data_IF_775383080595
#
_entry.id   IF_775383080595
#
_cell.length_a   1.000
_cell.length_b   1.000
_cell.length_c   1.000
_cell.angle_alpha   90.00
_cell.angle_beta   90.00
_cell.angle_gamma   90.00
#
_symmetry.space_group_name_H-M   'P 1'
#
loop_
_entity.id
_entity.type
_entity.pdbx_description
1 polymer ?
#
# COMPACT_ATOMS: atom_id res chain seq x y z
N UNK A 1 -4.21 0.70 -8.67
CA UNK A 1 -4.77 1.68 -7.36
C UNK A 1 -6.16 1.84 -8.30
N UNK A 2 -7.39 0.91 -7.08
CA UNK A 2 -8.63 1.31 -7.63
C UNK A 2 -9.20 2.63 -8.44
N UNK A 3 -8.37 3.80 -8.63
CA UNK A 3 -8.26 5.00 -9.33
C UNK A 3 -8.72 5.62 -7.50
N UNK A 4 -8.10 7.30 -8.19
CA UNK A 4 -8.82 8.45 -7.17
C UNK A 4 -10.11 8.46 -7.78
N UNK A 5 -11.00 9.12 -7.00
CA UNK A 5 -12.33 10.03 -7.63
C UNK A 5 -12.25 10.54 -8.80
N UNK A 6 -12.42 10.18 -9.92
CA UNK A 6 -12.55 10.80 -11.23
C UNK A 6 -12.99 12.16 -11.12
N UNK A 7 -13.83 12.57 -10.24
CA UNK A 7 -14.22 13.90 -10.02
C UNK A 7 -13.39 14.93 -9.91
N UNK A 8 -11.73 14.59 -9.28
CA UNK A 8 -11.14 15.31 -8.61
C UNK A 8 -10.10 15.86 -10.50
N UNK A 9 -10.20 15.24 -11.46
CA UNK A 9 -10.19 15.44 -12.68
C UNK A 9 -10.59 16.46 -13.40
N UNK A 10 -11.71 17.29 -12.65
CA UNK A 10 -12.63 18.16 -13.22
C UNK A 10 -12.07 19.44 -12.73
N UNK A 11 -11.20 19.41 -11.71
CA UNK A 11 -10.26 20.59 -11.10
C UNK A 11 -8.93 20.59 -11.93
N UNK A 12 -9.39 21.82 -12.96
CA UNK A 12 -8.14 21.91 -14.41
C UNK A 12 -6.88 22.19 -13.23
N UNK A 13 -5.45 21.32 -13.65
CA UNK A 13 -4.35 21.87 -13.49
C UNK A 13 -3.87 20.79 -11.79
N UNK A 14 -4.85 20.24 -11.53
CA UNK A 14 -4.50 19.39 -10.37
C UNK A 14 -3.33 18.55 -10.45
N UNK A 15 -2.94 18.53 -9.35
CA UNK A 15 -1.96 17.27 -9.24
C UNK A 15 -2.23 16.12 -7.84
N UNK A 16 -2.27 15.08 -8.67
CA UNK A 16 -2.52 14.00 -7.64
C UNK A 16 -1.18 13.69 -7.06
N UNK A 17 -1.59 13.33 -5.70
CA UNK A 17 -0.77 12.59 -4.98
C UNK A 17 0.81 13.84 -4.85
N UNK A 18 0.35 14.98 -5.13
CA UNK A 18 1.31 15.78 -4.73
C UNK A 18 0.93 16.74 -3.58
N UNK A 19 1.61 17.64 -3.34
CA UNK A 19 1.51 18.74 -2.30
C UNK A 19 0.59 20.09 -3.02
N UNK A 20 -0.44 19.65 -3.85
CA UNK A 20 -1.91 20.54 -4.07
C UNK A 20 -2.68 20.90 -3.22
N UNK A 21 -3.04 21.99 -2.83
CA UNK A 21 -3.87 22.12 -1.79
C UNK A 21 -5.52 22.31 -1.84
N UNK A 22 -5.96 21.59 -3.07
CA UNK A 22 -7.34 21.37 -3.72
C UNK A 22 -7.18 19.66 -2.98
N UNK A 23 -6.19 19.03 -4.16
CA UNK A 23 -6.06 17.64 -3.52
C UNK A 23 -5.96 16.88 -2.10
N UNK A 24 -4.90 17.43 -1.57
CA UNK A 24 -4.82 17.83 -0.14
C UNK A 24 -6.16 17.63 0.80
N UNK A 25 -6.88 19.22 0.61
CA UNK A 25 -7.82 19.60 1.13
C UNK A 25 -9.36 18.10 0.92
N UNK A 26 -9.55 17.62 -0.17
CA UNK A 26 -9.73 16.24 -0.55
C UNK A 26 -9.91 15.35 0.44
N UNK A 27 -8.41 15.13 0.22
CA UNK A 27 -7.60 13.85 1.22
C UNK A 27 -8.32 14.29 2.50
N UNK A 28 -7.79 15.05 3.32
CA UNK A 28 -8.06 15.58 4.54
C UNK A 28 -9.91 15.83 4.66
N UNK A 29 -11.01 15.87 4.21
CA UNK A 29 -11.91 15.76 4.08
C UNK A 29 -12.29 13.88 3.92
N UNK A 30 -11.64 13.12 3.00
CA UNK A 30 -11.76 11.88 3.05
C UNK A 30 -11.28 11.49 4.62
N UNK A 31 -9.84 11.66 4.52
CA UNK A 31 -9.36 10.66 5.72
C UNK A 31 -10.27 10.80 7.07
N UNK A 32 -10.62 12.56 6.90
CA UNK A 32 -11.87 13.05 8.38
C UNK A 32 -12.97 11.67 8.59
N UNK A 33 -13.32 11.35 7.36
CA UNK A 33 -14.79 10.62 7.31
C UNK A 33 -14.17 8.92 7.58
N UNK A 34 -13.37 8.77 7.26
CA UNK A 34 -12.84 7.23 7.55
C UNK A 34 -12.09 6.81 8.90
N UNK A 35 -11.70 7.70 9.76
CA UNK A 35 -11.58 8.09 11.40
C UNK A 35 -12.90 8.33 11.73
N UNK A 36 -13.32 9.24 11.33
CA UNK A 36 -15.22 9.24 12.12
C UNK A 36 -15.03 7.56 12.24
N UNK A 37 -15.01 6.77 11.66
CA UNK A 37 -15.41 5.14 11.17
C UNK A 37 -14.72 4.20 11.98
N UNK A 38 -13.33 4.58 11.76
CA UNK A 38 -12.37 3.52 12.22
C UNK A 38 -11.72 3.62 12.87
N UNK A 39 -11.51 4.96 13.28
CA UNK A 39 -10.96 5.08 14.85
C UNK A 39 -11.17 4.91 16.23
N UNK A 40 -12.92 4.52 16.28
CA UNK A 40 -13.23 4.06 17.68
C UNK A 40 -12.97 2.33 17.83
N UNK A 41 -12.28 1.87 16.55
CA UNK A 41 -12.05 0.38 16.26
C UNK A 41 -10.52 0.43 16.26
N UNK A 42 -9.25 1.22 16.64
CA UNK A 42 -8.53 0.81 16.83
C UNK A 42 -7.96 0.13 18.43
N UNK A 43 -6.93 -0.87 18.10
CA UNK A 43 -6.40 -1.84 19.36
C UNK A 43 -6.26 -0.47 20.77
N UNK A 44 -5.61 0.85 20.95
CA UNK A 44 -5.87 1.48 21.95
C UNK A 44 -7.23 1.58 22.57
N UNK A 45 -8.34 0.95 21.62
CA UNK A 45 -9.73 1.35 22.24
C UNK A 45 -10.33 0.14 22.05
N UNK A 46 -9.73 -1.32 22.28
CA UNK A 46 -10.08 -2.02 22.37
C UNK A 46 -10.67 -2.77 21.16
N UNK A 47 -10.41 -2.42 19.90
CA UNK A 47 -11.04 -2.89 18.30
C UNK A 47 -9.81 -3.46 18.05
N UNK A 48 -10.04 -3.90 16.63
CA UNK A 48 -8.93 -5.32 15.87
C UNK A 48 -8.10 -4.56 15.35
N UNK A 49 -8.04 -3.16 14.82
CA UNK A 49 -7.19 -2.11 14.04
C UNK A 49 -5.90 -2.03 14.65
N UNK A 50 -4.70 -2.59 13.91
CA UNK A 50 -3.79 -2.73 15.01
C UNK A 50 -2.22 -1.33 14.45
N UNK A 51 -2.70 -1.46 12.95
CA UNK A 51 -1.89 -0.71 12.19
C UNK A 51 -2.84 0.43 11.55
N UNK A 52 -2.16 1.53 11.19
CA UNK A 52 -2.76 2.43 9.46
C UNK A 52 -1.53 2.72 8.64
N UNK A 53 -1.71 2.14 7.09
CA UNK A 53 -1.14 2.72 6.57
C UNK A 53 -0.66 3.70 6.34
N UNK A 54 -0.15 4.64 5.93
CA UNK A 54 -0.09 6.27 5.24
C UNK A 54 0.76 5.71 3.89
N UNK A 55 -0.20 6.62 2.71
CA UNK A 55 -0.01 6.67 1.54
C UNK A 55 -0.02 4.66 0.90
N UNK A 56 0.32 4.48 -0.58
CA UNK A 56 0.97 3.35 -0.76
C UNK A 56 1.53 3.80 -2.19
N UNK A 57 3.43 2.83 -1.87
CA UNK A 57 4.30 2.41 -2.11
C UNK A 57 4.56 4.01 -3.69
N UNK A 58 4.79 4.74 -2.58
CA UNK A 58 4.76 6.60 -3.01
C UNK A 58 5.79 6.70 -3.64
N UNK A 59 6.98 6.16 -3.15
CA UNK A 59 8.32 6.50 -3.92
C UNK A 59 8.31 5.18 -5.55
N UNK A 60 7.45 4.56 -6.09
CA UNK A 60 7.58 4.13 -7.37
C UNK A 60 6.55 5.72 -8.40
N UNK A 61 5.69 6.80 -7.13
CA UNK A 61 5.08 7.77 -8.29
C UNK A 61 5.64 8.89 -7.73
N UNK A 62 6.39 9.40 -6.94
CA UNK A 62 7.37 10.63 -6.61
C UNK A 62 7.94 10.38 -5.65
N UNK A 63 8.51 11.57 -5.19
CA UNK A 63 9.99 11.56 -3.71
C UNK A 63 9.58 12.86 -3.64
N UNK A 64 8.51 13.35 -2.92
CA UNK A 64 8.00 14.38 -1.98
C UNK A 64 8.06 14.24 -0.67
N UNK A 65 9.08 14.02 -0.02
CA UNK A 65 8.62 13.50 1.45
C UNK A 65 7.82 14.91 2.31
N UNK A 66 7.84 15.92 2.26
CA UNK A 66 6.71 16.79 2.37
C UNK A 66 5.38 16.14 1.89
N UNK A 67 5.12 16.13 0.94
CA UNK A 67 3.98 15.21 0.78
C UNK A 67 3.04 14.24 1.61
N UNK A 68 3.90 13.04 1.80
CA UNK A 68 4.33 11.99 2.38
C UNK A 68 3.97 12.45 4.01
N UNK A 69 4.67 13.39 4.48
CA UNK A 69 4.57 14.12 5.66
C UNK A 69 3.27 14.77 5.96
N UNK A 70 2.86 15.43 5.43
CA UNK A 70 1.40 15.79 5.10
C UNK A 70 0.15 14.50 5.06
N UNK A 71 0.14 13.38 4.85
CA UNK A 71 -0.95 12.87 4.62
C UNK A 71 -0.73 12.11 5.68
N UNK A 72 0.51 11.91 6.79
CA UNK A 72 0.82 11.26 7.77
C UNK A 72 -0.05 11.86 8.85
N UNK A 73 0.18 13.42 8.88
CA UNK A 73 -0.47 14.26 9.72
C UNK A 73 -1.53 14.28 9.52
N UNK A 74 -2.29 14.23 8.26
CA UNK A 74 -4.23 14.19 8.17
C UNK A 74 -4.18 12.68 8.78
N UNK A 75 -3.60 11.78 8.62
CA UNK A 75 -4.08 10.25 9.15
C UNK A 75 -3.76 10.43 10.43
N UNK A 76 -2.78 11.19 11.25
CA UNK A 76 -2.57 11.09 12.46
C UNK A 76 -3.80 12.20 13.52
N UNK A 77 -4.31 13.51 12.56
CA UNK A 77 -5.45 14.32 12.66
C UNK A 77 -7.00 13.48 12.47
N UNK A 78 -7.18 12.82 11.94
CA UNK A 78 -8.23 11.89 11.54
C UNK A 78 -8.42 11.18 12.91
N UNK A 79 -7.79 10.70 14.13
CA UNK A 79 -8.12 10.10 15.05
C UNK A 79 -6.96 8.55 15.00
N UNK A 80 -6.01 8.60 13.99
CA UNK A 80 -5.38 7.51 14.03
C UNK A 80 -3.96 7.65 14.80
N UNK A 81 -3.58 8.84 15.60
CA UNK A 81 -2.65 9.37 16.43
C UNK A 81 -1.80 8.57 17.26
N UNK A 82 -2.70 7.29 18.31
CA UNK A 82 -2.40 6.61 19.06
C UNK A 82 -2.12 4.82 18.37
N UNK A 83 -2.22 4.50 17.26
CA UNK A 83 -2.22 3.79 16.49
C UNK A 83 -0.84 3.14 15.26
N UNK A 84 0.08 2.18 15.59
CA UNK A 84 1.30 2.29 15.10
C UNK A 84 1.06 2.49 13.45
N UNK A 85 1.50 4.03 12.98
CA UNK A 85 1.48 3.89 11.45
C UNK A 85 2.91 3.51 10.52
N UNK A 86 2.44 3.23 9.46
CA UNK A 86 3.52 2.23 8.81
C UNK A 86 3.63 3.19 7.43
N UNK A 87 4.40 2.95 6.71
CA UNK A 87 4.61 2.94 4.97
C UNK A 87 4.87 1.77 4.34
N UNK A 88 4.42 1.13 3.33
CA UNK A 88 4.79 0.45 2.92
C UNK A 88 5.72 0.71 1.00
N UNK A 89 6.59 0.40 0.38
CA UNK A 89 7.81 0.70 -0.65
C UNK A 89 8.20 -0.42 -0.76
N UNK A 90 9.23 -0.43 -1.99
CA UNK A 90 10.30 -1.07 -2.40
C UNK A 90 10.87 -0.12 -1.65
N UNK A 91 12.75 -1.40 -1.48
CA UNK A 91 13.25 -1.14 -0.10
C UNK A 91 14.26 -0.03 -0.72
N UNK A 92 14.54 0.42 -2.38
CA UNK A 92 15.59 1.25 -2.67
C UNK A 92 14.82 2.57 -2.25
N UNK A 93 13.25 2.73 -2.00
CA UNK A 93 12.47 4.12 -2.23
C UNK A 93 12.71 4.74 -0.89
N UNK A 94 12.70 4.13 0.50
CA UNK A 94 12.53 4.80 1.36
C UNK A 94 13.58 5.77 1.97
N UNK A 95 14.80 5.98 1.25
CA UNK A 95 16.06 6.57 1.49
C UNK A 95 15.78 8.21 1.04
N UNK A 96 14.69 8.09 -0.15
CA UNK A 96 13.56 9.72 -0.04
C UNK A 96 12.82 9.93 0.42
N UNK A 97 11.25 9.13 0.75
CA UNK A 97 10.58 8.97 1.12
C UNK A 97 10.10 8.98 2.11
N UNK A 98 10.75 8.16 3.53
CA UNK A 98 10.63 6.75 4.73
C UNK A 98 10.47 8.83 5.72
N UNK A 99 9.40 8.07 6.24
CA UNK A 99 9.16 8.95 8.09
C UNK A 99 9.95 8.46 8.54
N UNK A 100 10.54 8.96 9.61
CA UNK A 100 11.49 8.17 10.56
C UNK A 100 10.59 7.71 11.77
N UNK A 101 9.48 8.44 11.76
CA UNK A 101 8.25 7.85 12.93
C UNK A 101 7.35 6.81 12.31
N UNK A 102 7.32 6.37 11.33
CA UNK A 102 7.19 5.30 10.53
C UNK A 102 7.58 4.08 11.07
N UNK A 103 6.82 2.48 10.75
CA UNK A 103 7.48 1.46 10.36
C UNK A 103 7.43 1.35 8.88
N UNK A 104 8.49 0.40 8.19
CA UNK A 104 8.49 0.52 6.85
C UNK A 104 8.27 -1.00 6.39
N UNK A 105 7.75 -1.18 5.68
CA UNK A 105 7.22 -3.04 4.91
C UNK A 105 7.85 -2.89 3.90
N UNK A 106 7.92 -3.87 3.53
CA UNK A 106 7.85 -4.63 1.91
C UNK A 106 7.29 -4.68 0.82
N UNK A 107 7.04 -4.66 0.33
CA UNK A 107 5.77 -5.34 -0.60
C UNK A 107 6.61 -5.93 -2.17
N UNK A 108 6.47 -7.37 -2.14
CA UNK A 108 7.03 -8.41 -3.21
C UNK A 108 6.18 -9.68 -3.53
N UNK A 109 6.29 -10.32 -3.99
CA UNK A 109 5.55 -11.80 -4.45
C UNK A 109 6.32 -12.73 -4.36
N UNK A 110 5.76 -13.83 -4.64
CA UNK A 110 6.05 -15.07 -4.78
C UNK A 110 7.65 -15.30 -5.53
N UNK A 111 8.58 -15.96 -5.08
CA UNK A 111 9.72 -16.09 -5.88
C UNK A 111 10.61 -15.19 -5.46
N UNK A 112 10.31 -13.72 -4.71
CA UNK A 112 11.23 -12.87 -4.76
C UNK A 112 12.55 -13.09 -3.58
N UNK A 113 13.92 -12.81 -3.87
CA UNK A 113 14.71 -13.24 -2.68
C UNK A 113 14.25 -11.93 -1.79
N UNK A 114 14.11 -12.91 -0.69
CA UNK A 114 13.35 -11.91 0.79
C UNK A 114 14.52 -11.57 1.62
N UNK A 115 15.87 -12.34 1.19
CA UNK A 115 16.82 -11.41 2.13
C UNK A 115 17.79 -10.13 1.34
N UNK A 116 16.98 -9.87 -0.31
CA UNK A 116 17.40 -8.92 -0.79
C UNK A 116 16.39 -7.83 -0.45
N UNK A 117 15.34 -7.87 -0.24
CA UNK A 117 13.56 -7.13 0.15
C UNK A 117 14.07 -6.47 0.73
N UNK A 118 14.62 -6.96 2.72
CA UNK A 118 14.69 -6.57 3.75
C UNK A 118 16.80 -5.99 3.88
N UNK A 119 17.29 -6.07 2.74
CA UNK A 119 18.55 -5.88 2.95
C UNK A 119 19.05 -4.38 3.30
N UNK A 120 18.24 -3.40 2.49
CA UNK A 120 18.13 -2.04 2.33
C UNK A 120 18.06 -1.27 4.32
N UNK A 121 16.98 -1.99 4.07
CA UNK A 121 15.98 -1.69 5.59
C UNK A 121 16.84 -2.16 6.86
N UNK A 122 17.25 -3.49 6.83
CA UNK A 122 18.66 -3.51 7.62
C UNK A 122 19.48 -3.02 7.98
N UNK A 123 20.06 -2.14 6.87
CA UNK A 123 21.35 -1.63 6.27
C UNK A 123 21.16 -0.08 7.08
N UNK A 124 20.02 0.17 6.97
CA UNK A 124 19.13 1.68 7.44
C UNK A 124 18.34 1.47 8.49
N UNK A 125 18.00 0.81 9.34
CA UNK A 125 17.21 0.46 10.40
C UNK A 125 17.36 -0.45 11.25
N UNK A 126 18.49 -1.27 11.48
CA UNK A 126 18.82 -2.62 12.09
C UNK A 126 18.06 -3.41 12.90
N UNK A 127 17.95 -2.79 13.61
CA UNK A 127 16.59 -3.13 14.84
C UNK A 127 15.35 -2.79 14.53
N UNK A 128 14.71 -2.57 13.12
CA UNK A 128 13.45 -2.61 12.76
C UNK A 128 12.79 -3.44 12.74
N UNK A 129 11.48 -4.41 13.29
CA UNK A 129 10.89 -5.13 12.72
C UNK A 129 10.79 -5.09 11.32
N UNK A 130 10.50 -6.63 10.71
CA UNK A 130 10.50 -6.62 9.13
C UNK A 130 8.98 -7.11 9.30
N UNK A 131 8.32 -6.66 7.50
CA UNK A 131 7.11 -7.38 7.56
C UNK A 131 7.53 -7.03 6.41
N UNK A 132 6.40 -8.01 5.33
CA UNK A 132 5.49 -7.81 4.12
C UNK A 132 4.61 -7.32 4.03
N UNK A 133 3.92 -6.27 3.81
CA UNK A 133 3.00 -5.83 4.14
C UNK A 133 1.49 -5.99 2.85
N UNK A 134 2.35 -6.22 1.64
CA UNK A 134 1.60 -6.93 0.33
C UNK A 134 2.79 -8.03 -0.02
N UNK A 135 2.23 -9.37 0.06
CA UNK A 135 2.94 -10.60 -0.17
C UNK A 135 1.89 -11.41 -1.41
N UNK A 136 2.29 -11.19 -2.41
CA UNK A 136 1.61 -11.36 -3.61
C UNK A 136 1.52 -12.53 -4.32
N UNK A 137 0.32 -13.43 -3.51
CA UNK A 137 -0.04 -14.95 -4.12
C UNK A 137 0.52 -15.31 -5.86
N UNK A 138 -0.28 -14.15 -6.74
CA UNK A 138 -0.65 -14.20 -7.86
C UNK A 138 -0.49 -12.86 -8.64
N UNK A 139 -1.49 -12.47 -9.37
CA UNK A 139 -1.61 -11.12 -10.28
C UNK A 139 -2.81 -10.99 -10.53
N UNK A 140 -3.62 -9.68 -11.05
CA UNK A 140 -5.18 -9.44 -11.45
C UNK A 140 -4.41 -9.48 -13.28
N UNK A 141 -5.73 -10.28 -13.84
CA UNK A 141 -6.11 -10.22 -15.20
C UNK A 141 -6.10 -9.06 -15.84
N UNK A 142 -5.38 -8.90 -17.34
CA UNK A 142 -6.16 -7.94 -18.49
C UNK A 142 -6.33 -8.13 -19.46
N UNK A 143 -7.82 -7.85 -19.97
CA UNK A 143 -8.46 -7.65 -21.25
C UNK A 143 -7.26 -8.50 -22.27
N UNK A 144 -7.52 -9.41 -22.85
CA UNK A 144 -6.76 -9.84 -24.47
C UNK A 144 -5.52 -10.64 -24.17
N UNK A 145 -4.79 -10.24 -22.69
CA UNK A 145 -3.73 -11.39 -22.16
C UNK A 145 -4.02 -12.54 -21.64
N UNK A 146 -2.77 -13.47 -21.58
CA UNK A 146 -3.05 -14.47 -21.14
C UNK A 146 -4.05 -14.15 -19.28
N UNK A 147 -4.95 -15.64 -19.23
CA UNK A 147 -4.97 -15.86 -17.74
C UNK A 147 -3.61 -15.73 -16.83
N UNK A 148 -3.34 -14.79 -16.05
CA UNK A 148 -2.26 -15.14 -14.74
C UNK A 148 -2.34 -16.13 -13.48
N UNK A 149 -1.34 -17.11 -13.68
CA UNK A 149 -1.51 -18.45 -12.46
C UNK A 149 -0.34 -18.34 -11.90
N UNK A 150 0.00 -18.75 -11.15
CA UNK A 150 1.11 -18.91 -9.85
C UNK A 150 0.58 -20.58 -9.26
N UNK A 151 1.90 -21.11 -9.27
CA UNK A 151 1.35 -22.88 -7.96
C UNK A 151 1.46 -21.88 -6.81
N UNK A 152 0.47 -22.45 -6.21
CA UNK A 152 0.39 -22.84 -4.57
C UNK A 152 1.33 -22.64 -3.93
N UNK A 153 2.26 -23.70 -4.16
CA UNK A 153 3.76 -23.97 -3.77
C UNK A 153 4.72 -23.04 -3.42
N UNK A 154 4.45 -21.99 -4.04
CA UNK A 154 5.69 -21.20 -4.60
C UNK A 154 5.31 -19.87 -3.60
N UNK A 155 4.06 -19.54 -2.69
CA UNK A 155 3.04 -19.09 -2.05
C UNK A 155 3.17 -19.54 -0.52
N UNK A 156 3.71 -20.73 -0.63
CA UNK A 156 3.52 -21.34 0.91
C UNK A 156 5.40 -21.39 1.20
N UNK A 157 5.96 -21.70 0.63
CA UNK A 157 7.34 -21.81 0.09
C UNK A 157 8.25 -20.37 0.84
N UNK A 158 6.96 -19.49 0.08
CA UNK A 158 7.13 -17.40 0.68
C UNK A 158 7.42 -17.07 2.08
N UNK A 159 5.77 -18.15 2.13
CA UNK A 159 5.68 -17.54 3.78
C UNK A 159 6.49 -18.59 4.51
N UNK A 160 6.85 -19.61 4.58
CA UNK A 160 7.29 -20.25 5.52
C UNK A 160 9.11 -20.00 5.63
N UNK A 161 9.88 -19.58 4.45
CA UNK A 161 11.00 -18.15 4.02
C UNK A 161 10.52 -17.38 5.32
N UNK A 162 9.69 -16.71 5.06
CA UNK A 162 9.40 -15.28 5.69
C UNK A 162 9.26 -15.49 7.60
N UNK A 163 8.57 -17.01 7.79
CA UNK A 163 8.23 -17.09 8.80
C UNK A 163 9.29 -17.44 9.85
N UNK A 164 10.48 -18.33 9.53
CA UNK A 164 11.86 -18.92 9.30
C UNK A 164 12.70 -17.65 10.13
N UNK A 165 12.58 -16.64 9.36
CA UNK A 165 13.08 -15.26 9.57
C UNK A 165 12.91 -14.16 10.41
N UNK A 166 11.80 -14.90 11.15
CA UNK A 166 10.90 -13.96 12.03
C UNK A 166 10.20 -12.61 11.38
N UNK A 167 10.05 -12.43 9.99
CA UNK A 167 9.66 -11.98 9.02
C UNK A 167 8.09 -12.08 9.21
N UNK A 168 6.97 -10.82 10.11
CA UNK A 168 5.46 -10.71 9.65
C UNK A 168 5.28 -10.46 7.70
N UNK A 169 3.72 -10.95 7.41
CA UNK A 169 3.41 -10.32 6.94
C UNK A 169 1.86 -9.95 6.30
N UNK A 170 1.28 -9.91 5.16
CA UNK A 170 0.14 -9.64 4.83
C UNK A 170 -0.33 -10.07 3.37
N UNK A 171 -0.90 -11.16 2.97
CA UNK A 171 -1.75 -11.73 1.87
C UNK A 171 -2.17 -11.03 1.06
N UNK A 172 -1.54 -10.47 -0.34
CA UNK A 172 -2.43 -9.83 -0.98
C UNK A 172 -2.22 -10.95 -2.46
N UNK A 173 -3.88 -11.01 -2.79
CA UNK A 173 -4.95 -10.69 -2.06
C UNK A 173 -5.48 -11.83 -1.47
N UNK A 174 -6.09 -12.60 -0.27
CA UNK A 174 -6.82 -13.31 -0.26
C UNK A 174 -8.31 -13.42 -0.57
N UNK A 175 -8.82 -12.14 -0.84
CA UNK A 175 -10.22 -12.26 -1.58
C UNK A 175 -10.04 -10.72 -2.60
N UNK A 176 -9.59 -10.56 -3.90
CA UNK A 176 -9.72 -9.18 -4.67
C UNK A 176 -11.33 -8.72 -4.78
N UNK A 177 -12.46 -9.12 -4.97
CA UNK A 177 -13.65 -8.71 -4.93
C UNK A 177 -13.61 -8.45 -6.83
N UNK A 178 -15.06 -7.90 -7.03
CA UNK A 178 -15.24 -6.92 -8.32
C UNK A 178 -15.58 -5.68 -8.26
N UNK A 179 -14.88 -5.20 -9.37
CA UNK A 179 -14.54 -4.01 -9.92
C UNK A 179 -15.59 -4.10 -10.54
N UNK A 180 -17.06 -2.88 -10.38
CA UNK A 180 -18.37 -2.77 -11.62
C UNK A 180 -17.87 -2.13 -12.81
N UNK A 181 -17.98 -2.25 -13.62
CA UNK A 181 -18.48 -1.11 -14.62
C UNK A 181 -17.31 -0.77 -14.96
N UNK A 182 -16.87 0.51 -15.37
CA UNK A 182 -15.24 0.61 -15.95
C UNK A 182 -14.14 1.14 -14.65
N UNK A 183 -14.18 0.65 -13.40
CA UNK A 183 -13.68 1.00 -11.97
C UNK A 183 -12.57 0.36 -11.83
N UNK A 184 -12.44 -0.89 -12.68
CA UNK A 184 -11.11 -1.86 -12.55
C UNK A 184 -9.77 -0.92 -12.92
N UNK A 185 -10.22 -0.34 -13.88
CA UNK A 185 -9.00 0.62 -13.99
C UNK A 185 -8.29 -0.13 -15.49
N UNK A 186 -7.00 0.08 -15.33
CA UNK A 186 -5.91 -0.23 -16.15
C UNK A 186 -4.17 0.05 -16.06
N UNK A 187 -2.95 -0.93 -16.30
CA UNK A 187 -2.20 -0.63 -15.73
C UNK A 187 -1.32 0.06 -16.84
N UNK A 188 -0.07 0.11 -16.75
CA UNK A 188 1.17 0.64 -17.45
C UNK A 188 2.04 -0.10 -17.34
N UNK A 189 2.98 0.05 -18.68
CA UNK A 189 2.78 1.28 -19.98
C UNK A 189 1.69 0.99 -20.57
N UNK A 190 1.23 2.14 -21.56
CA UNK A 190 0.12 2.07 -22.02
C UNK A 190 -0.83 1.74 -21.47
N UNK A 191 -2.06 1.22 -22.37
CA UNK A 191 -3.20 1.33 -21.66
C UNK A 191 -3.57 -0.27 -21.65
N UNK A 192 -3.23 -1.29 -20.53
CA UNK A 192 -3.67 -2.19 -20.36
C UNK A 192 -5.09 -2.51 -19.49
N UNK A 193 -6.03 -2.42 -19.73
CA UNK A 193 -7.44 -2.55 -18.97
C UNK A 193 -7.25 -3.82 -18.28
N UNK A 194 -7.64 -3.53 -16.83
CA UNK A 194 -7.83 -4.70 -16.14
C UNK A 194 -9.28 -5.75 -16.22
N UNK A 195 -9.14 -6.65 -15.96
CA UNK A 195 -10.58 -7.08 -15.87
C UNK A 195 -11.57 -6.95 -14.72
N UNK A 196 -12.69 -6.88 -14.67
CA UNK A 196 -13.85 -7.06 -13.04
C UNK A 196 -13.16 -7.71 -11.89
N UNK A 197 -12.36 -8.61 -12.15
CA UNK A 197 -12.36 -9.59 -11.24
C UNK A 197 -11.04 -9.22 -10.47
N UNK A 198 -10.46 -8.82 -9.24
CA UNK A 198 -9.37 -8.14 -8.73
C UNK A 198 -8.88 -9.28 -8.08
N UNK A 199 -9.51 -11.01 -8.22
CA UNK A 199 -8.58 -11.85 -7.27
C UNK A 199 -7.74 -12.34 -8.02
N UNK A 200 -6.59 -12.62 -7.16
CA UNK A 200 -5.63 -13.42 -7.71
C UNK A 200 -5.19 -15.07 -7.93
N UNK A 201 -4.95 -15.07 -8.85
CA UNK A 201 -4.98 -16.69 -8.97
C UNK A 201 -3.38 -17.71 -8.69
#
# INVERSE_FOLDING_TARGET
MGGLPWWLLKKKDIRLREDDPYFIERVKLFEKKVGEQLAPLTIQKGGPVIMVQVENEYGSYGESKPYVSKIRDIVKSSGFDKVALFQCDWSSNFEKNGLDDLAWTMNFGTGANIDQQFKRLSELRPDAPKMCSEFWSGWFDKWGARHETRPAKDMVDGIDEMLSKGISFSLYMTHGGTSFGHWAGANSPGFAPDVTSYDYD
#
